data_IF_614042292413
#
_entry.id   IF_614042292413
#
_cell.length_a   1.000
_cell.length_b   1.000
_cell.length_c   1.000
_cell.angle_alpha   90.00
_cell.angle_beta   90.00
_cell.angle_gamma   90.00
#
_symmetry.space_group_name_H-M   'P 1'
#
loop_
_entity.id
_entity.type
_entity.pdbx_description
1 polymer ?
#
# COMPACT_ATOMS: atom_id res chain seq x y z
N UNK A 1 -8.16 -10.45 -1.29
CA UNK A 1 -8.64 -9.93 -0.32
C UNK A 1 -8.98 -8.92 -0.80
N UNK A 2 -10.68 -8.69 -1.24
CA UNK A 2 -10.89 -6.99 -1.51
C UNK A 2 -10.26 -5.64 -1.32
N UNK A 3 -10.71 -5.65 0.08
CA UNK A 3 -10.67 -4.48 0.95
C UNK A 3 -8.69 -4.23 0.19
N UNK A 4 -7.92 -4.63 0.59
CA UNK A 4 -6.51 -4.22 -0.60
C UNK A 4 -6.54 -3.95 -1.43
N UNK A 5 -7.32 -4.50 -2.63
CA UNK A 5 -7.36 -4.28 -3.95
C UNK A 5 -8.26 -3.51 -3.88
N UNK A 6 -9.69 -2.82 -3.56
CA UNK A 6 -10.14 -1.59 -3.39
C UNK A 6 -9.13 -0.37 -2.52
N UNK A 7 -8.38 -0.67 -1.84
CA UNK A 7 -7.33 0.90 -1.22
C UNK A 7 -6.45 0.76 -2.27
N UNK A 8 -5.33 -0.35 -2.87
CA UNK A 8 -4.66 0.14 -4.15
C UNK A 8 -5.42 1.04 -5.34
N UNK A 9 -6.75 0.54 -5.62
CA UNK A 9 -7.09 1.52 -6.61
C UNK A 9 -7.75 2.80 -6.25
N UNK A 10 -7.85 2.76 -5.00
CA UNK A 10 -7.89 3.90 -4.12
C UNK A 10 -6.59 5.41 -4.34
N UNK A 11 -5.80 4.41 -3.58
CA UNK A 11 -4.47 4.99 -3.33
C UNK A 11 -3.57 5.71 -4.73
N UNK A 12 -3.30 4.35 -5.57
CA UNK A 12 -2.76 4.46 -6.90
C UNK A 12 -2.92 6.00 -7.67
N UNK A 13 -4.70 6.27 -7.50
CA UNK A 13 -4.96 7.85 -8.08
C UNK A 13 -4.42 9.23 -6.84
N UNK A 14 -3.70 8.99 -5.83
CA UNK A 14 -3.42 9.86 -5.21
C UNK A 14 -2.06 10.82 -5.70
N UNK A 15 -1.83 11.73 -5.66
CA UNK A 15 -0.96 12.77 -5.83
C UNK A 15 0.17 12.00 -5.58
N UNK A 16 1.31 12.14 -6.40
CA UNK A 16 2.63 11.16 -6.35
C UNK A 16 3.09 10.35 -6.05
N UNK A 17 1.79 9.28 -6.64
CA UNK A 17 1.93 8.01 -6.19
C UNK A 17 2.32 7.68 -7.99
N UNK A 18 3.73 6.56 -7.70
CA UNK A 18 3.94 6.08 -8.73
C UNK A 18 3.78 5.21 -9.27
N UNK A 19 3.64 4.12 -8.27
CA UNK A 19 3.07 2.55 -8.15
C UNK A 19 2.41 2.66 -6.95
N UNK A 20 0.92 1.64 -6.92
CA UNK A 20 1.03 0.80 -5.68
C UNK A 20 0.03 -0.36 -6.41
N UNK A 21 0.74 -1.81 -5.68
CA UNK A 21 0.29 -2.78 -5.92
C UNK A 21 0.02 -3.74 -5.10
N UNK A 22 -0.63 -4.88 -4.94
CA UNK A 22 -0.67 -5.44 -4.39
C UNK A 22 -1.02 -6.77 -4.69
N UNK A 23 -0.09 -8.12 -4.14
CA UNK A 23 0.55 -9.22 -4.55
C UNK A 23 -0.53 -10.26 -3.41
N UNK A 24 -0.95 -11.18 -4.00
CA UNK A 24 -1.39 -12.89 -3.81
C UNK A 24 -0.19 -13.43 -3.45
N UNK A 25 0.11 -14.05 -2.32
CA UNK A 25 1.06 -15.41 -2.57
C UNK A 25 0.45 -16.62 -2.93
N UNK A 26 1.41 -17.23 -4.30
CA UNK A 26 1.15 -18.23 -4.61
C UNK A 26 0.65 -19.31 -3.74
N UNK A 27 1.87 -19.37 -2.74
CA UNK A 27 2.11 -20.61 -2.07
C UNK A 27 1.85 -20.39 -0.86
N UNK A 28 1.49 -19.16 -0.43
CA UNK A 28 0.62 -19.27 1.27
C UNK A 28 -0.42 -17.91 0.99
N UNK A 29 -1.85 -18.57 0.81
CA UNK A 29 -2.97 -17.83 0.82
C UNK A 29 -3.52 -16.57 1.54
N UNK A 30 -2.28 -16.93 2.39
CA UNK A 30 -2.91 -16.12 3.78
C UNK A 30 -1.34 -15.11 4.31
N UNK A 31 -0.76 -14.87 2.94
CA UNK A 31 -0.12 -14.14 2.44
C UNK A 31 0.13 -12.68 1.79
N UNK A 32 0.18 -11.92 2.36
CA UNK A 32 -0.06 -10.47 0.70
C UNK A 32 1.25 -9.56 0.68
N UNK A 33 1.82 -9.29 -0.68
CA UNK A 33 2.88 -8.01 -0.68
C UNK A 33 2.29 -7.03 -1.07
N UNK A 34 2.44 -6.10 -0.23
CA UNK A 34 2.20 -4.46 -1.03
C UNK A 34 3.79 -3.57 -1.36
N UNK A 35 3.41 -3.10 -2.53
CA UNK A 35 5.03 -2.60 -3.08
C UNK A 35 4.06 -0.79 -3.79
N UNK A 36 4.77 -0.05 -2.86
CA UNK A 36 4.10 1.34 -3.12
C UNK A 36 5.70 2.37 -3.19
N UNK A 37 5.31 2.87 -4.22
CA UNK A 37 6.56 3.99 -4.95
C UNK A 37 5.53 5.49 -4.70
N UNK A 38 6.47 6.22 -4.33
CA UNK A 38 5.92 7.61 -3.82
C UNK A 38 7.06 8.39 -4.49
N UNK A 39 6.79 9.56 -5.40
CA UNK A 39 7.79 10.61 -5.71
C UNK A 39 8.45 11.28 -4.75
N UNK A 40 8.08 11.36 -3.54
CA UNK A 40 8.80 12.60 -2.36
C UNK A 40 8.38 11.68 -1.07
N UNK A 41 9.00 11.98 0.04
CA UNK A 41 8.77 11.73 0.89
C UNK A 41 7.27 12.40 1.79
N UNK A 42 7.11 13.63 1.17
CA UNK A 42 5.95 14.47 1.55
C UNK A 42 4.81 13.86 0.67
N UNK A 43 4.58 12.92 -0.43
CA UNK A 43 3.28 12.43 -1.11
C UNK A 43 3.39 10.98 -0.23
N UNK A 44 4.32 10.83 0.39
CA UNK A 44 3.74 9.56 1.12
C UNK A 44 3.14 9.85 2.52
N UNK A 45 3.58 11.07 3.08
CA UNK A 45 3.17 11.40 4.64
C UNK A 45 1.61 12.06 3.69
N UNK A 46 1.23 12.83 2.76
CA UNK A 46 0.14 12.83 2.64
C UNK A 46 -0.78 11.92 2.34
N UNK A 47 -0.35 10.89 2.23
CA UNK A 47 -1.23 9.47 1.75
C UNK A 47 -1.80 8.77 3.20
N UNK A 48 -0.59 9.10 4.01
CA UNK A 48 -1.45 8.52 5.55
C UNK A 48 -2.23 9.46 5.95
N UNK A 49 -2.80 10.50 5.65
CA UNK A 49 -3.58 11.34 5.76
C UNK A 49 -4.30 11.02 4.99
N UNK A 50 -4.88 10.48 3.91
CA UNK A 50 -5.63 10.73 2.87
C UNK A 50 -6.70 9.19 3.32
N UNK A 51 -8.08 9.33 2.73
CA UNK A 51 -9.35 8.83 3.30
C UNK A 51 -9.16 7.17 3.12
N UNK A 52 -8.30 6.58 1.91
CA UNK A 52 -8.25 5.44 1.75
C UNK A 52 -7.28 4.71 2.46
N UNK A 53 -6.33 5.51 3.20
CA UNK A 53 -5.71 4.88 4.46
C UNK A 53 -6.35 5.11 6.12
N UNK A 54 -7.11 6.37 6.15
CA UNK A 54 -7.23 6.43 7.21
C UNK A 54 -8.72 6.06 7.53
N UNK A 55 -10.19 5.73 6.38
CA UNK A 55 -11.36 5.26 6.47
C UNK A 55 -11.17 3.61 6.37
N UNK A 56 -9.90 3.59 5.37
CA UNK A 56 -10.19 1.88 5.00
C UNK A 56 -8.81 1.37 5.36
N UNK A 57 -7.79 1.45 5.23
CA UNK A 57 -6.67 0.81 5.76
C UNK A 57 -6.90 0.14 7.64
N UNK A 58 -6.53 1.61 7.92
CA UNK A 58 -6.41 1.35 9.73
C UNK A 58 -7.39 0.79 10.58
N UNK A 59 -8.55 0.99 9.95
CA UNK A 59 -10.29 0.44 10.07
C UNK A 59 -10.37 -0.89 10.11
N UNK A 60 -10.05 -1.27 8.47
CA UNK A 60 -10.47 -2.27 8.28
C UNK A 60 -9.62 -3.29 8.07
N UNK A 61 -8.66 -3.10 7.57
CA UNK A 61 -7.66 -4.04 7.22
C UNK A 61 -6.38 -4.20 7.97
N UNK A 62 -6.17 -3.02 8.90
CA UNK A 62 -4.90 -3.29 10.30
C UNK A 62 -5.52 -4.13 10.81
N UNK A 63 -6.94 -4.07 11.40
CA UNK A 63 -7.12 -5.55 12.59
C UNK A 63 -7.12 -6.57 12.26
N UNK A 64 -7.50 -6.89 10.58
CA UNK A 64 -7.42 -8.27 10.05
C UNK A 64 -6.15 -9.16 9.72
N UNK A 65 -4.81 -8.65 9.86
CA UNK A 65 -3.22 -9.22 9.66
C UNK A 65 -2.26 -8.10 10.61
N UNK A 66 -1.08 -9.16 10.41
CA UNK A 66 0.08 -8.56 10.77
C UNK A 66 1.00 -8.07 10.02
N UNK A 67 1.57 -7.01 10.35
CA UNK A 67 2.20 -6.35 8.97
C UNK A 67 3.48 -6.03 9.64
N UNK A 68 3.80 -6.50 8.09
CA UNK A 68 5.53 -6.17 8.55
C UNK A 68 6.62 -5.34 7.42
N UNK A 69 7.04 -3.85 7.78
CA UNK A 69 6.59 -2.85 7.02
C UNK A 69 8.52 -3.09 6.73
N UNK A 70 8.35 -2.84 5.32
CA UNK A 70 10.09 -2.54 4.91
C UNK A 70 10.51 -0.97 4.21
N UNK A 71 10.78 0.02 4.45
CA UNK A 71 10.55 1.09 4.06
C UNK A 71 12.22 0.44 3.55
N UNK A 72 12.12 0.76 1.71
CA UNK A 72 13.50 0.61 0.84
C UNK A 72 13.42 1.58 -0.25
N UNK A 73 14.99 1.46 -0.73
CA UNK A 73 15.23 2.24 -1.89
C UNK A 73 15.28 1.50 -3.01
N UNK A 74 14.87 2.04 -3.71
CA UNK A 74 14.91 1.53 -5.50
C UNK A 74 16.02 1.66 -5.95
N UNK A 75 16.50 -0.01 -6.40
CA UNK A 75 17.92 0.31 -6.69
C UNK A 75 17.80 0.08 -8.45
N UNK A 76 16.92 -0.69 -8.88
CA UNK A 76 17.02 -1.16 -10.01
C UNK A 76 15.47 -1.49 -10.45
N UNK A 77 14.94 -1.03 -11.82
CA UNK A 77 15.19 0.00 -12.16
C UNK A 77 15.49 1.27 -12.01
N UNK A 78 16.55 1.94 -12.44
CA UNK A 78 16.33 3.43 -12.28
C UNK A 78 16.21 4.03 -13.35
#
# INVERSE_FOLDING_TARGET
MPLLAEQARLSSQEPGCVRFEVYHSQSDKLQFLLVEQWETQDDLDTHKLAKAFTELYIPKVIPLVTRVPHPSDLLWPV
#
